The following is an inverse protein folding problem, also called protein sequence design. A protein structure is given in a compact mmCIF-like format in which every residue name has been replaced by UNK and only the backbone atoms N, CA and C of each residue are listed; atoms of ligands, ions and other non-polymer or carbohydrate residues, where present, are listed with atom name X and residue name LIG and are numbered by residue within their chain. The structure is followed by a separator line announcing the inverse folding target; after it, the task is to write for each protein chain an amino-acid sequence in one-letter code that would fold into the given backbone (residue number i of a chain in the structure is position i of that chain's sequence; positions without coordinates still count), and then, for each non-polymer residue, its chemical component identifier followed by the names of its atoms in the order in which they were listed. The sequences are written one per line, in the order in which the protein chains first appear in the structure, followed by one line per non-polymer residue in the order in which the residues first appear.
data_IF_182768422903
#
_entry.id   IF_182768422903
#
_cell.length_a   1.000
_cell.length_b   1.000
_cell.length_c   1.000
_cell.angle_alpha   90.00
_cell.angle_beta   90.00
_cell.angle_gamma   90.00
#
_symmetry.space_group_name_H-M   'P 1'
#
loop_
_entity.id
_entity.type
_entity.pdbx_description
1 polymer ?
#
# COMPACT_ATOMS: atom_id res chain seq x y z
N UNK A 1 -24.16 -1.12 5.09
CA UNK A 1 -22.97 -1.95 5.34
C UNK A 1 -21.93 -0.90 6.50
N UNK A 2 -20.80 -1.42 7.04
CA UNK A 2 -20.19 -0.67 7.76
C UNK A 2 -18.64 0.01 6.98
N UNK A 3 -18.60 -0.79 6.33
CA UNK A 3 -17.18 -0.92 5.79
C UNK A 3 -16.98 -0.76 4.17
N UNK A 4 -15.99 -0.62 3.75
CA UNK A 4 -16.11 -0.11 2.28
C UNK A 4 -15.18 -1.79 1.26
N UNK A 5 -16.05 -2.11 1.00
CA UNK A 5 -15.44 -4.00 -0.06
C UNK A 5 -16.07 -3.64 -1.53
N UNK A 6 -15.05 -3.17 -2.60
CA UNK A 6 -15.53 -3.34 -3.41
C UNK A 6 -14.34 -3.35 -4.56
N UNK A 7 -14.52 -3.51 -5.92
CA UNK A 7 -13.16 -3.70 -7.19
C UNK A 7 -13.91 -2.42 -7.76
N UNK A 8 -12.57 -1.76 -8.84
CA UNK A 8 -12.19 -1.02 -9.59
C UNK A 8 -11.82 -1.78 -10.60
N UNK A 9 -12.41 -1.39 -12.25
CA UNK A 9 -11.89 -2.16 -13.22
C UNK A 9 -11.74 -0.48 -14.11
N UNK A 10 -10.04 -1.02 -14.46
CA UNK A 10 -9.67 -0.02 -15.19
C UNK A 10 -8.88 -0.64 -16.54
N UNK A 11 -8.95 -0.95 -17.16
CA UNK A 11 -8.44 -0.72 -18.91
C UNK A 11 -6.95 -0.16 -19.19
N UNK A 12 -5.59 -0.21 -18.64
CA UNK A 12 -4.84 0.48 -18.61
C UNK A 12 -4.09 0.36 -20.55
N UNK A 13 -3.75 1.44 -20.71
CA UNK A 13 -3.39 1.67 -22.35
C UNK A 13 -2.44 2.16 -22.87
N UNK A 14 -1.48 2.02 -21.86
CA UNK A 14 -0.37 2.24 -21.94
C UNK A 14 1.09 2.30 -21.12
N UNK A 15 0.50 1.41 -19.66
CA UNK A 15 1.45 0.83 -19.11
C UNK A 15 2.33 -0.84 -19.45
N UNK A 16 3.69 -0.60 -19.21
CA UNK A 16 4.19 -1.31 -20.18
C UNK A 16 4.57 -2.76 -18.43
N UNK A 17 4.17 -3.50 -18.73
CA UNK A 17 4.65 -4.96 -17.72
C UNK A 17 5.96 -4.70 -16.97
N UNK A 18 7.00 -3.74 -17.88
CA UNK A 18 7.99 -3.36 -16.39
C UNK A 18 7.85 -2.36 -15.43
N UNK A 19 6.91 -1.41 -15.56
CA UNK A 19 6.23 -1.00 -14.75
C UNK A 19 4.79 -1.08 -13.70
N UNK A 20 5.11 -2.62 -13.61
CA UNK A 20 3.82 -3.16 -12.61
C UNK A 20 3.66 -2.61 -11.84
N UNK A 21 4.81 -2.19 -10.81
CA UNK A 21 5.21 -2.17 -9.41
C UNK A 21 4.45 -0.69 -9.22
N UNK A 22 4.27 0.57 -10.04
CA UNK A 22 4.05 1.67 -9.83
C UNK A 22 2.54 2.04 -10.39
N UNK A 23 1.83 0.64 -10.40
CA UNK A 23 0.09 0.63 -10.63
C UNK A 23 0.06 0.42 -9.08
N UNK A 24 0.92 -0.44 -8.04
CA UNK A 24 0.65 -0.40 -6.92
C UNK A 24 0.93 0.76 -5.88
N UNK A 25 1.91 0.94 -6.52
CA UNK A 25 2.15 2.52 -5.79
C UNK A 25 0.84 3.72 -5.80
N UNK A 26 0.63 3.66 -7.21
CA UNK A 26 -0.12 4.80 -7.49
C UNK A 26 -1.79 4.41 -7.04
N UNK A 27 -2.19 3.33 -6.72
CA UNK A 27 -3.52 2.76 -5.79
C UNK A 27 -3.22 2.92 -4.66
N UNK A 28 -2.31 2.48 -3.82
CA UNK A 28 -1.63 2.99 -2.72
C UNK A 28 -1.90 4.62 -2.61
N UNK A 29 -1.20 5.20 -3.13
CA UNK A 29 -0.89 6.31 -3.19
C UNK A 29 -2.62 7.06 -2.69
N UNK A 30 -3.64 6.97 -4.41
CA UNK A 30 -4.57 7.04 -4.45
C UNK A 30 -5.27 6.72 -2.67
N UNK A 31 -5.62 5.89 -2.37
CA UNK A 31 -6.18 5.83 -0.78
C UNK A 31 -5.46 6.78 0.37
N UNK A 32 -4.46 6.43 0.15
CA UNK A 32 -3.24 7.41 1.14
C UNK A 32 -3.98 8.84 1.08
N UNK A 33 -4.09 9.19 -0.28
CA UNK A 33 -4.73 10.94 0.00
C UNK A 33 -5.67 11.14 0.38
N UNK A 34 -6.20 9.82 -0.09
CA UNK A 34 -8.18 10.32 0.42
C UNK A 34 -8.18 10.05 1.71
N UNK A 35 -7.20 9.61 2.52
CA UNK A 35 -6.97 9.23 4.30
C UNK A 35 -6.64 10.27 4.61
N UNK A 36 -5.83 11.31 3.97
CA UNK A 36 -5.32 12.26 4.00
C UNK A 36 -6.44 13.44 4.66
N UNK A 37 -7.14 13.54 3.40
CA UNK A 37 -8.36 14.81 3.65
C UNK A 37 -9.05 14.32 4.62
N UNK A 38 -9.26 13.20 5.20
CA UNK A 38 -9.96 13.32 6.53
C UNK A 38 -9.24 12.82 7.37
N UNK A 39 -7.89 13.65 7.66
CA UNK A 39 -6.81 13.72 8.82
C UNK A 39 -7.02 12.58 9.63
N UNK A 40 -6.55 11.47 8.62
CA UNK A 40 -6.30 10.10 9.63
C UNK A 40 -4.97 10.24 10.26
N UNK A 41 -4.59 9.57 11.55
CA UNK A 41 -2.95 10.31 12.05
C UNK A 41 -1.93 9.12 11.81
N UNK A 42 -0.95 9.18 11.71
CA UNK A 42 0.78 9.01 11.61
C UNK A 42 -0.25 7.73 10.34
N UNK A 43 -0.69 8.25 9.21
CA UNK A 43 -0.96 7.11 8.07
C UNK A 43 0.49 7.23 7.64
N UNK A 44 0.22 5.73 7.23
CA UNK A 44 1.56 5.27 6.06
C UNK A 44 1.20 4.08 5.58
N UNK A 45 1.74 3.61 4.09
CA UNK A 45 1.48 2.84 3.22
C UNK A 45 2.56 1.53 3.68
N UNK A 46 2.24 -0.03 4.42
CA UNK A 46 2.46 -0.88 4.36
C UNK A 46 3.36 -1.56 3.53
N UNK A 47 4.29 -1.53 2.74
CA UNK A 47 5.07 -2.34 1.79
C UNK A 47 4.31 -3.85 2.53
N UNK A 48 3.31 -4.73 0.52
CA UNK A 48 3.19 -4.10 -0.55
C UNK A 48 1.61 -3.49 -0.32
N UNK A 49 1.37 -3.74 0.42
CA UNK A 49 -0.36 -3.22 -0.50
C UNK A 49 -1.44 -2.79 1.20
N UNK A 50 -0.61 -2.50 2.11
CA UNK A 50 -1.47 -1.75 2.77
C UNK A 50 -1.57 -0.62 3.57
N UNK A 51 -2.29 0.11 3.72
CA UNK A 51 -2.34 0.81 4.77
C UNK A 51 -2.90 1.15 6.16
N UNK A 52 -1.43 1.91 7.08
CA UNK A 52 -1.41 1.72 8.50
C UNK A 52 -2.09 3.13 8.96
N UNK A 53 -2.99 3.23 9.90
CA UNK A 53 -2.41 4.17 10.79
C UNK A 53 -1.89 3.63 12.07
N UNK A 54 -0.71 4.59 12.65
CA UNK A 54 0.02 3.90 13.55
C UNK A 54 0.41 2.64 12.99
N UNK A 55 0.42 2.04 14.34
CA UNK A 55 0.83 0.08 13.95
C UNK A 55 -0.50 -0.64 13.88
N UNK A 56 -2.01 -0.05 13.19
CA UNK A 56 -3.22 -0.41 12.99
C UNK A 56 -3.47 -0.50 11.80
N UNK A 57 -3.36 -1.68 10.60
CA UNK A 57 -3.65 -2.15 8.84
C UNK A 57 -5.69 -1.38 9.69
N UNK A 58 -5.71 -0.55 8.26
CA UNK A 58 -7.18 0.23 8.41
C UNK A 58 -7.27 -0.33 6.77
N UNK A 59 -6.91 -0.63 5.67
CA UNK A 59 -7.10 -1.16 4.24
C UNK A 59 -6.32 -2.08 3.93
N UNK A 60 -6.55 -3.02 3.06
CA UNK A 60 -5.66 -3.89 1.93
C UNK A 60 -6.34 -3.35 0.81
N UNK A 61 -5.11 -3.59 -0.43
CA UNK A 61 -5.48 -3.83 -1.56
C UNK A 61 -4.88 -4.99 -2.21
N UNK A 62 -5.52 -5.41 -3.11
CA UNK A 62 -5.40 -6.41 -4.09
C UNK A 62 -5.40 -5.86 -5.52
N UNK A 63 -4.53 -6.08 -6.66
CA UNK A 63 -4.69 -5.77 -7.70
C UNK A 63 -4.43 -7.04 -8.62
N UNK A 64 -5.65 -7.57 -9.79
CA UNK A 64 -4.85 -8.44 -10.28
C UNK A 64 -5.15 -8.06 -11.96
N UNK A 65 -4.20 -8.09 -12.74
CA UNK A 65 -4.00 -8.04 -14.21
C UNK A 65 -4.38 -8.90 -14.76
N UNK A 66 -4.50 -8.76 -16.30
CA UNK A 66 -3.75 -9.42 -17.48
C UNK A 66 -2.96 -8.65 -18.79
N UNK A 67 -2.32 -9.45 -19.05
CA UNK A 67 -1.33 -8.96 -20.01
C UNK A 67 -1.52 -9.11 -21.36
N UNK A 68 -1.31 -8.71 -22.44
CA UNK A 68 -1.05 -8.81 -23.69
C UNK A 68 0.72 -8.29 -24.28
N UNK A 69 1.27 -9.33 -24.40
CA UNK A 69 2.67 -9.03 -25.26
C UNK A 69 3.58 -8.40 -23.79
N UNK A 70 3.85 -7.42 -24.19
CA UNK A 70 4.63 -6.47 -23.24
C UNK A 70 3.82 -5.33 -22.05
N UNK A 71 2.56 -5.09 -22.35
CA UNK A 71 1.25 -4.21 -21.86
C UNK A 71 0.87 -5.20 -21.08
N UNK A 72 0.30 -4.02 -19.80
CA UNK A 72 -0.63 -4.62 -19.03
C UNK A 72 -2.00 -3.95 -19.68
N UNK A 73 -3.29 -5.02 -19.89
CA UNK A 73 -4.18 -4.33 -20.57
C UNK A 73 -5.65 -4.08 -19.49
N UNK A 74 -6.28 -5.24 -18.50
CA UNK A 74 -7.10 -5.39 -17.84
C UNK A 74 -6.42 -5.67 -16.50
N UNK A 75 -7.14 -4.12 -15.59
CA UNK A 75 -6.72 -4.13 -13.98
C UNK A 75 -8.30 -4.76 -13.51
N UNK A 76 -8.03 -5.38 -11.92
CA UNK A 76 -9.22 -5.23 -11.16
C UNK A 76 -8.31 -4.47 -10.14
N UNK A 77 -8.84 -3.80 -9.17
CA UNK A 77 -8.12 -3.12 -8.01
C UNK A 77 -9.08 -3.92 -6.97
N UNK A 78 -8.92 -4.40 -6.42
CA UNK A 78 -10.09 -5.07 -5.09
C UNK A 78 -9.68 -3.82 -3.65
N UNK A 79 -10.42 -2.95 -2.87
CA UNK A 79 -9.90 -2.47 -2.48
C UNK A 79 -11.20 -3.02 -0.77
N UNK A 80 -9.98 -2.95 0.35
CA UNK A 80 -11.29 -3.56 1.45
C UNK A 80 -10.71 -2.45 2.57
N UNK A 81 -11.25 -1.33 2.81
CA UNK A 81 -11.19 -0.33 3.81
C UNK A 81 -12.22 -0.69 4.66
N UNK A 82 -11.77 -0.73 6.03
CA UNK A 82 -12.51 -0.60 7.45
C UNK A 82 -12.79 0.93 7.56
N UNK A 83 -14.17 0.98 7.78
CA UNK A 83 -14.84 2.48 7.90
C UNK A 83 -15.32 2.56 9.24
N UNK A 84 -16.76 1.74 9.35
CA UNK A 84 -17.68 1.80 10.52
C UNK A 84 -17.46 0.81 11.56
N UNK A 85 -16.76 -0.39 11.25
CA UNK A 85 -16.57 -1.40 12.29
C UNK A 85 -15.96 -1.20 13.45
N UNK A 86 -16.25 -1.40 14.87
CA UNK A 86 -15.74 -1.14 15.99
C UNK A 86 -15.36 -1.95 16.60
N UNK A 87 -15.85 -3.34 16.20
CA UNK A 87 -15.21 -4.55 16.84
C UNK A 87 -14.52 -5.51 16.24
N UNK A 88 -13.17 -5.59 16.22
CA UNK A 88 -12.52 -6.40 15.75
C UNK A 88 -12.53 -7.79 16.32
N UNK A 89 -12.03 -9.40 15.79
CA UNK A 89 -11.96 -10.25 16.13
C UNK A 89 -10.43 -10.26 16.98
N UNK A 90 -10.43 -10.77 18.50
CA UNK A 90 -8.91 -10.87 19.35
C UNK A 90 -7.66 -11.26 18.30
N UNK A 91 -8.32 -11.87 17.42
CA UNK A 91 -6.85 -12.66 16.66
C UNK A 91 -6.47 -11.67 15.60
N UNK A 92 -7.37 -10.49 15.10
CA UNK A 92 -6.76 -9.48 14.76
C UNK A 92 -6.15 -8.58 15.31
N UNK A 93 -4.95 -8.36 15.90
CA UNK A 93 -4.35 -7.73 17.02
C UNK A 93 -4.57 -6.33 16.65
N UNK A 94 -3.18 -5.94 15.42
CA UNK A 94 -3.26 -4.93 14.41
C UNK A 94 -4.32 -4.54 12.97
N UNK A 95 -5.56 -4.83 13.34
CA UNK A 95 -6.74 -4.00 12.86
C UNK A 95 -7.09 -3.35 13.91
N UNK A 96 -7.85 -2.21 12.73
CA UNK A 96 -8.17 -0.95 13.38
C UNK A 96 -9.34 -0.74 12.07
N UNK A 97 -10.31 0.97 12.49
CA UNK A 97 -10.92 1.04 11.67
C UNK A 97 -11.14 2.78 11.64
N UNK A 98 -11.54 3.56 10.61
CA UNK A 98 -11.47 5.04 10.70
C UNK A 98 -12.74 5.61 11.26
N UNK A 99 -13.69 4.71 11.81
CA UNK A 99 -14.35 5.30 13.01
C UNK A 99 -13.81 5.24 14.44
N UNK A 100 -13.07 4.09 14.74
CA UNK A 100 -12.34 3.76 15.85
C UNK A 100 -10.96 4.73 15.91
N UNK A 101 -10.46 5.34 14.93
CA UNK A 101 -9.23 6.41 14.88
C UNK A 101 -9.95 7.45 15.35
N UNK A 102 -10.64 8.05 14.61
CA UNK A 102 -10.93 9.75 14.18
C UNK A 102 -12.28 9.95 15.24
N UNK A 103 -12.92 9.06 15.94
CA UNK A 103 -13.96 8.66 16.82
C UNK A 103 -15.12 9.76 16.29
N UNK A 104 -15.13 9.08 15.01
CA UNK A 104 -17.07 9.62 14.77
C UNK A 104 -17.14 8.73 13.06
N UNK A 105 -18.33 8.53 12.92
CA UNK A 105 -18.86 7.88 12.07
C UNK A 105 -18.58 8.82 10.38
N UNK A 106 -18.45 7.83 9.50
CA UNK A 106 -18.04 8.23 8.30
C UNK A 106 -19.14 7.43 7.04
N UNK A 107 -19.46 8.64 6.39
CA UNK A 107 -20.34 8.68 4.87
C UNK A 107 -19.45 7.48 4.40
N UNK A 108 -20.13 6.65 3.81
CA UNK A 108 -19.45 5.51 2.71
C UNK A 108 -19.35 5.96 1.72
N UNK A 109 -20.26 6.92 0.93
CA UNK A 109 -20.71 6.95 -0.46
C UNK A 109 -19.80 8.00 -0.78
N UNK A 110 -19.68 9.10 -0.25
CA UNK A 110 -18.25 10.19 -0.46
C UNK A 110 -17.02 9.81 -0.27
N UNK A 111 -16.81 8.92 0.67
CA UNK A 111 -15.04 8.30 0.76
C UNK A 111 -14.93 7.24 -0.28
N UNK A 112 -16.07 6.59 -0.78
CA UNK A 112 -16.03 5.73 -2.21
C UNK A 112 -15.48 6.29 -3.09
N UNK A 113 -16.79 7.39 -3.46
CA UNK A 113 -16.58 8.45 -4.79
C UNK A 113 -14.68 9.31 -4.86
N UNK A 114 -14.53 9.72 -3.47
CA UNK A 114 -13.18 10.38 -3.42
C UNK A 114 -11.97 9.37 -3.84
N UNK A 115 -12.00 7.87 -3.08
CA UNK A 115 -11.32 7.00 -3.57
C UNK A 115 -11.15 6.76 -5.07
N UNK A 116 -12.60 6.80 -5.29
CA UNK A 116 -11.97 6.72 -7.17
C UNK A 116 -11.75 7.17 -7.74
N UNK A 117 -12.00 8.90 -7.43
CA UNK A 117 -11.47 9.69 -8.29
C UNK A 117 -9.92 10.14 -8.07
N UNK A 118 -9.33 9.97 -7.07
CA UNK A 118 -7.66 9.58 -6.45
C UNK A 118 -7.47 8.60 -7.54
N UNK A 119 -7.61 7.76 -7.38
CA UNK A 119 -7.65 6.20 -8.10
C UNK A 119 -7.01 6.59 -9.34
N UNK A 120 -8.14 7.15 -9.81
CA UNK A 120 -8.50 7.62 -11.46
C UNK A 120 -7.03 8.63 -11.67
N UNK A 121 -7.07 9.50 -11.07
CA UNK A 121 -5.81 10.30 -11.01
C UNK A 121 -4.45 9.78 -11.31
N UNK A 122 -4.38 9.28 -10.12
CA UNK A 122 -2.76 8.70 -9.92
C UNK A 122 -2.67 7.45 -10.93
N UNK A 123 -3.79 6.79 -11.77
CA UNK A 123 -3.23 6.36 -12.77
C UNK A 123 -2.80 6.83 -14.09
N UNK A 124 -4.05 8.05 -14.33
CA UNK A 124 -3.71 8.80 -15.54
C UNK A 124 -2.05 9.18 -15.11
N UNK A 125 -2.00 9.58 -13.90
CA UNK A 125 -0.14 10.10 -14.11
C UNK A 125 0.82 9.16 -14.05
N UNK A 126 0.83 7.96 -13.58
CA UNK A 126 1.52 7.13 -14.43
C UNK A 126 1.72 6.44 -15.68
N UNK A 127 0.63 6.67 -16.57
CA UNK A 127 0.23 6.58 -17.59
C UNK A 127 0.75 7.77 -18.49
N UNK A 128 0.70 8.50 -17.80
CA UNK A 128 1.48 10.34 -18.30
C UNK A 128 3.17 9.93 -18.17
N UNK A 129 3.55 9.15 -17.70
CA UNK A 129 4.91 8.53 -17.44
C UNK A 129 5.72 9.28 -16.04
N UNK A 130 4.58 9.72 -15.27
CA UNK A 130 5.07 10.95 -13.68
C UNK A 130 5.61 9.69 -12.81
N UNK A 131 6.32 8.39 -13.32
CA UNK A 131 7.11 7.42 -12.38
C UNK A 131 8.00 8.25 -11.06
N UNK A 132 8.98 8.86 -11.79
CA UNK A 132 9.15 9.09 -10.31
C UNK A 132 8.93 10.05 -9.23
N UNK A 133 7.75 11.12 -10.17
CA UNK A 133 7.22 11.42 -9.00
C UNK A 133 6.13 10.31 -7.87
N UNK A 134 5.93 9.41 -8.49
CA UNK A 134 4.76 8.28 -8.10
C UNK A 134 5.54 7.67 -7.11
N UNK A 135 6.59 7.61 -7.55
CA UNK A 135 8.04 6.54 -6.69
C UNK A 135 8.46 7.15 -5.34
N UNK A 136 8.64 8.71 -5.37
CA UNK A 136 9.02 9.65 -4.34
C UNK A 136 8.08 9.63 -3.58
N UNK A 137 6.93 10.17 -3.84
CA UNK A 137 5.84 10.04 -2.87
C UNK A 137 5.65 8.91 -2.38
N UNK A 138 5.56 7.48 -3.15
CA UNK A 138 5.14 6.11 -2.29
C UNK A 138 6.15 6.01 -1.15
N UNK A 139 7.41 6.47 -1.66
CA UNK A 139 8.61 6.72 -0.20
C UNK A 139 8.45 7.29 0.77
N UNK A 140 7.58 8.19 0.60
CA UNK A 140 7.86 9.44 1.82
C UNK A 140 6.44 8.86 2.70
N UNK A 141 5.64 7.89 1.50
CA UNK A 141 4.64 7.23 2.70
C UNK A 141 4.68 6.22 2.91
N UNK A 142 6.12 5.76 2.90
CA UNK A 142 6.27 4.10 3.45
C UNK A 142 6.16 3.90 5.06
N UNK A 143 5.97 2.73 5.53
CA UNK A 143 5.32 2.22 6.56
C UNK A 143 7.02 1.93 7.50
N UNK A 144 7.81 2.43 8.63
CA UNK A 144 8.48 2.49 8.78
C UNK A 144 9.96 2.30 7.95
N UNK A 145 9.95 3.77 7.00
CA UNK A 145 11.37 4.29 6.39
C UNK A 145 11.92 5.05 7.15
N UNK A 146 13.35 4.70 7.02
CA UNK A 146 14.60 4.95 8.05
C UNK A 146 14.26 5.02 9.29
N UNK A 147 13.34 3.81 10.07
CA UNK A 147 13.41 3.59 11.00
C UNK A 147 14.19 2.13 11.35
N UNK A 148 15.45 1.75 12.08
CA UNK A 148 16.10 0.58 12.86
C UNK A 148 14.77 -0.64 13.29
N UNK A 149 14.47 -1.88 12.29
CA UNK A 149 13.50 -2.94 12.66
C UNK A 149 14.18 -3.77 12.20
N UNK A 150 13.50 -4.64 13.46
CA UNK A 150 13.73 -6.50 13.26
C UNK A 150 13.04 -6.56 11.86
N UNK A 151 13.35 -7.72 11.10
CA UNK A 151 12.83 -8.57 10.22
C UNK A 151 13.35 -10.08 10.86
N UNK A 152 12.66 -10.86 9.71
CA UNK A 152 12.66 -11.89 10.01
C UNK A 152 12.99 -12.49 8.20
N UNK A 153 13.43 -12.93 7.51
CA UNK A 153 14.01 -14.01 6.50
C UNK A 153 13.60 -15.49 6.53
N UNK A 154 12.60 -15.30 5.39
CA UNK A 154 11.65 -16.27 5.63
C UNK A 154 11.97 -17.58 4.87
N UNK A 155 13.25 -17.47 4.07
CA UNK A 155 14.34 -18.75 3.85
C UNK A 155 14.97 -19.21 5.15
N UNK A 156 15.99 -18.31 5.68
CA UNK A 156 16.45 -19.01 6.72
C UNK A 156 15.96 -18.93 8.21
N UNK A 157 14.92 -18.16 8.32
CA UNK A 157 13.98 -17.74 9.19
C UNK A 157 14.59 -17.15 10.50
N UNK A 158 15.74 -16.57 9.93
CA UNK A 158 16.65 -15.80 10.78
C UNK A 158 16.33 -14.44 11.10
N UNK A 159 16.43 -14.12 12.26
CA UNK A 159 16.09 -12.40 12.63
C UNK A 159 17.40 -11.06 12.34
N UNK A 160 16.89 -10.36 11.53
CA UNK A 160 18.21 -9.18 11.70
C UNK A 160 17.71 -8.25 11.13
N UNK A 161 18.72 -7.26 11.70
CA UNK A 161 18.17 -5.27 12.25
C UNK A 161 18.44 -5.12 10.64
N UNK A 162 17.85 -4.18 10.08
CA UNK A 162 17.90 -3.37 8.72
C UNK A 162 16.96 -2.05 8.74
N UNK A 163 17.10 -1.38 7.94
CA UNK A 163 16.23 -0.26 7.69
C UNK A 163 16.16 0.12 6.27
N UNK A 164 14.45 0.17 6.13
CA UNK A 164 14.08 0.31 4.80
C UNK A 164 14.35 1.52 4.21
N UNK A 165 14.85 1.55 3.17
CA UNK A 165 15.58 2.84 2.56
C UNK A 165 14.65 3.14 1.41
N UNK A 166 14.03 2.38 1.18
CA UNK A 166 12.59 2.09 -0.30
C UNK A 166 12.15 1.15 -0.54
N UNK A 167 11.59 1.06 -1.96
CA UNK A 167 10.89 0.41 -2.53
C UNK A 167 11.81 0.26 -4.30
N UNK A 168 12.28 -0.90 -4.45
CA UNK A 168 12.60 -0.60 -6.09
C UNK A 168 11.91 -0.49 -7.44
N UNK A 169 12.12 -0.34 -8.43
CA UNK A 169 11.47 0.14 -9.88
C UNK A 169 10.32 -0.96 -9.91
N UNK A 170 11.13 -2.77 -9.55
CA UNK A 170 10.40 -3.65 -10.08
C UNK A 170 9.34 -4.34 -8.69
N UNK A 171 9.58 -3.16 -7.53
CA UNK A 171 8.72 -2.99 -6.51
C UNK A 171 9.13 -4.22 -5.14
N UNK A 172 10.40 -4.69 -4.93
CA UNK A 172 11.28 -5.38 -4.29
C UNK A 172 11.23 -4.52 -3.42
N UNK A 173 11.18 -4.56 -1.53
CA UNK A 173 11.57 -4.18 -0.66
C UNK A 173 12.77 -3.83 -0.23
N UNK A 174 13.49 -2.58 -0.46
CA UNK A 174 15.14 -1.86 -0.02
C UNK A 174 15.30 -1.91 1.46
N UNK A 175 15.91 -2.81 1.93
CA UNK A 175 16.66 -3.00 3.55
C UNK A 175 18.07 -2.63 3.66
N UNK A 176 18.71 -1.54 4.06
CA UNK A 176 20.12 -1.52 4.26
C UNK A 176 20.50 -2.37 5.72
N UNK A 177 21.38 -3.12 5.53
CA UNK A 177 21.74 -4.39 6.51
C UNK A 177 22.86 -3.34 7.43
N UNK A 178 23.52 -4.29 8.37
CA UNK A 178 23.96 -3.91 9.13
C UNK A 178 25.78 -3.29 8.49
N UNK A 179 26.31 -4.06 7.92
CA UNK A 179 27.60 -3.88 6.90
C UNK A 179 27.24 -2.21 5.75
N UNK A 180 26.17 -1.88 5.99
CA UNK A 180 25.33 -0.76 4.91
C UNK A 180 25.30 -1.20 3.63
N UNK A 181 25.00 -2.35 3.05
CA UNK A 181 24.95 -2.86 1.77
C UNK A 181 23.64 -2.99 1.69
N UNK A 182 22.67 -2.75 0.51
CA UNK A 182 21.37 -2.74 0.38
C UNK A 182 20.62 -4.29 -0.51
N UNK A 183 20.08 -4.91 0.65
CA UNK A 183 19.08 -6.16 0.26
C UNK A 183 17.92 -5.69 -0.54
N UNK A 184 17.64 -6.18 -1.29
CA UNK A 184 16.06 -6.37 -2.20
C UNK A 184 15.83 -7.50 -1.57
N UNK A 185 14.00 -7.54 -1.52
CA UNK A 185 13.55 -8.68 -1.22
C UNK A 185 12.09 -8.30 -1.67
N UNK A 186 11.95 -9.70 -2.43
CA UNK A 186 10.57 -10.19 -2.99
C UNK A 186 9.62 -10.39 -2.13
N UNK A 187 8.53 -10.27 -3.04
CA UNK A 187 7.44 -10.47 -1.98
C UNK A 187 7.16 -11.66 -1.04
N UNK A 188 6.98 -11.95 0.01
CA UNK A 188 6.95 -12.79 0.94
C UNK A 188 8.25 -13.90 1.10
N UNK A 189 9.75 -13.16 0.78
CA UNK A 189 11.09 -13.06 1.57
C UNK A 189 11.02 -12.75 2.77
N UNK A 190 10.92 -11.38 2.93
CA UNK A 190 10.87 -11.03 4.51
C UNK A 190 9.46 -10.96 5.52
N UNK A 191 9.55 -10.57 6.60
CA UNK A 191 8.35 -9.80 7.47
C UNK A 191 9.19 -9.06 8.78
N UNK A 192 8.15 -8.06 9.00
CA UNK A 192 8.38 -7.83 10.38
C UNK A 192 8.58 -8.40 11.29
N UNK A 193 9.72 -8.86 12.11
CA UNK A 193 9.50 -9.54 13.15
C UNK A 193 8.00 -9.22 14.25
N UNK A 194 7.68 -10.45 14.69
CA UNK A 194 6.46 -10.10 15.62
C UNK A 194 7.31 -9.95 17.19
N UNK A 195 6.83 -9.09 17.69
CA UNK A 195 6.90 -8.25 18.95
C UNK A 195 5.83 -9.38 19.93
#
# INVERSE_FOLDING_TARGET
YKNLTFSIFTPLTKLQIKHQAYLNFAVSLAIYDTLLTYNVPKLSIKWPNDIMSAEKKICGILIETTFSHLEIKNTIIGIGLNVNQEKFPKKLFNASSLKNILKKEIDLEPLMNTIVEKTKYRISSIESGKFSQTHEEYHEALYKRGIPTAFVDKKTKLLFMGIITGVSSIGNLQIQLEDDTIGEYGLKEVSFAKV
#
